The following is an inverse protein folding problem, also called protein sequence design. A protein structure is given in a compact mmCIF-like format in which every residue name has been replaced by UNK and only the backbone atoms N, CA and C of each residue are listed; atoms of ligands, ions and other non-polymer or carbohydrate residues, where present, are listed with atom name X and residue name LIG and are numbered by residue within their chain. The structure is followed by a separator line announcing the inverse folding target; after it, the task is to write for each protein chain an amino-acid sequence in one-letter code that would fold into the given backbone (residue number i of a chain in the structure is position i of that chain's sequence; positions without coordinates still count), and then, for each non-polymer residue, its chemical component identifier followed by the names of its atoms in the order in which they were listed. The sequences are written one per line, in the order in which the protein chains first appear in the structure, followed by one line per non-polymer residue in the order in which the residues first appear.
data_IF_153081487562
#
_entry.id   IF_153081487562
#
_cell.length_a   1.000
_cell.length_b   1.000
_cell.length_c   1.000
_cell.angle_alpha   90.00
_cell.angle_beta   90.00
_cell.angle_gamma   90.00
#
_symmetry.space_group_name_H-M   'P 1'
#
loop_
_entity.id
_entity.type
_entity.pdbx_description
1 polymer ?
#
# COMPACT_ATOMS: atom_id res chain seq x y z
N UNK A 1 -14.07 5.00 -26.54
CA UNK A 1 -14.18 4.53 -25.12
C UNK A 1 -15.36 4.62 -24.59
N UNK A 2 -16.68 3.89 -23.94
CA UNK A 2 -17.71 4.22 -23.52
C UNK A 2 -17.17 4.27 -22.37
N UNK A 3 -17.80 5.47 -21.55
CA UNK A 3 -17.94 5.35 -20.26
C UNK A 3 -18.99 4.52 -19.73
N UNK A 4 -18.49 3.42 -18.81
CA UNK A 4 -19.61 2.95 -17.82
C UNK A 4 -20.46 3.85 -17.31
N UNK A 5 -21.58 3.75 -17.28
CA UNK A 5 -21.94 4.28 -16.12
C UNK A 5 -21.94 4.87 -15.42
N UNK A 6 -22.02 6.03 -14.40
CA UNK A 6 -21.27 6.65 -13.53
C UNK A 6 -21.63 5.77 -12.57
N UNK A 7 -20.99 4.80 -11.79
CA UNK A 7 -21.18 3.99 -10.56
C UNK A 7 -20.85 4.78 -9.22
N UNK A 8 -22.12 5.35 -8.51
CA UNK A 8 -22.29 6.16 -7.34
C UNK A 8 -21.49 5.48 -6.18
N UNK A 9 -21.67 4.13 -6.02
CA UNK A 9 -20.89 3.20 -4.97
C UNK A 9 -19.23 3.17 -5.41
N UNK A 10 -18.41 2.99 -6.58
CA UNK A 10 -17.32 3.08 -7.13
C UNK A 10 -16.94 4.51 -6.60
N UNK A 11 -17.20 5.50 -6.83
CA UNK A 11 -16.88 6.90 -6.84
C UNK A 11 -17.18 6.96 -5.07
N UNK A 12 -17.91 6.95 -4.31
CA UNK A 12 -17.73 6.63 -3.22
C UNK A 12 -16.21 6.08 -2.63
N UNK A 13 -16.86 4.80 -2.84
CA UNK A 13 -14.98 4.10 -2.76
C UNK A 13 -13.96 4.96 -3.03
N UNK A 14 -13.54 5.53 -4.57
CA UNK A 14 -12.58 6.59 -4.10
C UNK A 14 -12.10 7.61 -3.30
N UNK A 15 -13.37 7.97 -3.24
CA UNK A 15 -13.42 9.39 -2.52
C UNK A 15 -12.88 8.91 -0.73
N UNK A 16 -13.87 7.47 -0.44
CA UNK A 16 -13.29 7.41 0.88
C UNK A 16 -11.80 7.08 1.18
N UNK A 17 -11.01 6.05 0.08
CA UNK A 17 -9.81 5.45 -0.18
C UNK A 17 -8.85 7.03 -0.20
N UNK A 18 -9.02 8.07 -0.71
CA UNK A 18 -8.33 9.44 -0.73
C UNK A 18 -8.55 10.00 0.50
N UNK A 19 -9.54 9.68 1.13
CA UNK A 19 -9.60 10.56 2.71
C UNK A 19 -8.85 9.50 3.84
N UNK A 20 -8.71 8.49 3.89
CA UNK A 20 -8.14 7.16 4.42
C UNK A 20 -6.20 7.74 4.21
N UNK A 21 -6.47 7.75 2.76
CA UNK A 21 -4.91 8.04 2.51
C UNK A 21 -4.03 9.28 2.35
N UNK A 22 -5.01 10.25 2.75
CA UNK A 22 -4.78 11.66 3.51
C UNK A 22 -4.15 11.74 4.71
N UNK A 23 -4.05 10.72 5.21
CA UNK A 23 -3.43 10.24 6.92
C UNK A 23 -2.04 10.09 6.87
N UNK A 24 -1.72 9.16 5.38
CA UNK A 24 -0.46 9.20 5.64
C UNK A 24 0.24 9.74 4.15
N UNK A 25 -0.37 10.57 4.15
CA UNK A 25 0.35 11.88 2.57
C UNK A 25 0.41 10.61 1.25
N UNK A 26 -0.60 9.90 0.91
CA UNK A 26 -0.64 9.32 -0.11
C UNK A 26 -0.61 9.96 -1.46
N UNK A 27 -0.01 10.37 -2.33
CA UNK A 27 -0.15 11.44 -3.80
C UNK A 27 -1.37 10.16 -4.38
N UNK A 28 -1.89 11.20 -5.40
CA UNK A 28 -2.62 10.78 -6.44
C UNK A 28 -2.15 9.72 -7.03
N UNK A 29 -0.95 9.35 -7.40
CA UNK A 29 -0.20 8.91 -8.58
C UNK A 29 -0.07 7.06 -7.78
N UNK A 30 -0.15 7.31 -6.67
CA UNK A 30 -0.31 5.74 -6.19
C UNK A 30 -1.35 4.66 -5.57
N UNK A 31 -2.37 5.61 -6.34
CA UNK A 31 -3.20 4.73 -6.15
C UNK A 31 -4.08 4.19 -7.75
N UNK A 32 -4.87 3.19 -7.10
CA UNK A 32 -5.24 2.30 -8.80
C UNK A 32 -6.32 3.22 -9.61
N UNK A 33 -6.72 3.03 -10.53
CA UNK A 33 -7.39 3.61 -11.45
C UNK A 33 -8.66 2.72 -10.86
N UNK A 34 -9.80 3.85 -10.86
CA UNK A 34 -11.10 3.16 -10.42
C UNK A 34 -11.84 3.44 -12.04
N UNK A 35 -12.76 2.23 -12.49
CA UNK A 35 -13.81 2.18 -13.80
C UNK A 35 -13.25 2.22 -14.50
N UNK A 36 -11.56 2.64 -14.55
CA UNK A 36 -10.84 2.32 -16.03
C UNK A 36 -9.90 1.18 -15.90
N UNK A 37 -9.90 0.76 -17.22
CA UNK A 37 -8.66 -0.74 -16.88
C UNK A 37 -7.34 -0.29 -17.67
N UNK A 38 -6.52 -0.63 -16.99
CA UNK A 38 -5.14 -0.10 -17.37
C UNK A 38 -4.36 -1.39 -17.15
N UNK A 39 -3.45 -1.72 -18.56
CA UNK A 39 -3.08 -2.68 -19.46
C UNK A 39 -1.54 -3.04 -19.19
N UNK A 40 -1.23 -2.62 -17.90
CA UNK A 40 0.44 -2.11 -17.35
C UNK A 40 1.00 -2.95 -16.63
N UNK A 41 0.68 -3.72 -15.72
CA UNK A 41 1.00 -4.62 -14.44
C UNK A 41 0.45 -3.70 -13.12
N UNK A 42 -0.60 -2.99 -13.72
CA UNK A 42 -0.94 -2.41 -12.93
C UNK A 42 -2.17 -2.74 -12.31
N UNK A 43 -2.90 -3.03 -11.21
CA UNK A 43 -4.44 -3.07 -10.36
C UNK A 43 -5.00 -2.14 -10.67
N UNK A 44 -5.88 -2.37 -11.06
CA UNK A 44 -7.74 -1.57 -10.83
C UNK A 44 -8.54 -1.92 -10.36
N UNK A 45 -9.52 -0.85 -9.81
CA UNK A 45 -10.69 -1.16 -9.04
C UNK A 45 -11.57 -0.94 -9.78
N UNK A 46 -12.93 -1.92 -9.45
CA UNK A 46 -14.13 -1.81 -10.41
C UNK A 46 -15.18 -2.43 -9.59
N UNK A 47 -16.30 -1.94 -10.17
CA UNK A 47 -17.60 -2.95 -9.33
C UNK A 47 -18.57 -3.26 -10.38
N UNK A 48 -18.73 -4.46 -10.05
CA UNK A 48 -19.53 -5.61 -10.69
C UNK A 48 -20.53 -6.40 -10.13
N UNK A 49 -21.94 -7.13 -10.60
CA UNK A 49 -22.77 -7.07 -9.72
C UNK A 49 -22.96 -6.99 -8.14
N UNK A 50 -22.93 -5.60 -7.92
CA UNK A 50 -22.77 -5.42 -6.66
C UNK A 50 -21.63 -6.06 -5.51
N UNK A 51 -19.87 -6.57 -6.05
CA UNK A 51 -19.04 -6.53 -5.79
C UNK A 51 -18.24 -5.81 -6.16
N UNK A 52 -17.18 -5.66 -5.23
CA UNK A 52 -15.55 -4.65 -5.83
C UNK A 52 -14.56 -5.97 -6.38
N UNK A 53 -14.48 -5.41 -7.76
CA UNK A 53 -13.05 -6.45 -8.24
C UNK A 53 -12.17 -5.49 -8.38
N UNK A 54 -11.09 -6.45 -8.29
CA UNK A 54 -9.59 -6.31 -7.95
C UNK A 54 -8.97 -6.86 -9.37
N UNK A 55 -8.32 -6.16 -10.00
CA UNK A 55 -7.74 -6.74 -11.43
C UNK A 55 -6.67 -6.38 -12.10
N UNK A 56 -5.28 -7.14 -11.73
CA UNK A 56 -4.13 -6.68 -12.86
C UNK A 56 -3.91 -7.59 -14.42
N UNK A 57 -4.08 -6.47 -15.06
CA UNK A 57 -3.77 -7.17 -16.52
C UNK A 57 -2.38 -6.23 -17.07
N UNK A 58 -1.78 -7.67 -17.81
CA UNK A 58 -0.27 -7.19 -18.13
C UNK A 58 -0.67 -8.02 -19.76
N UNK A 59 0.06 -7.06 -20.90
CA UNK A 59 -0.02 -7.47 -22.18
C UNK A 59 -1.47 -8.55 -22.83
N UNK A 60 -2.27 -7.71 -22.56
CA UNK A 60 -3.53 -8.48 -22.82
C UNK A 60 -3.64 -9.92 -21.74
N UNK A 61 -2.99 -10.32 -20.79
CA UNK A 61 -3.68 -11.25 -19.82
C UNK A 61 -4.47 -11.10 -18.44
N UNK A 62 -4.91 -11.15 -17.90
CA UNK A 62 -5.52 -11.00 -17.02
C UNK A 62 -4.11 -12.06 -15.75
N UNK A 63 -3.40 -11.51 -14.92
CA UNK A 63 -2.58 -11.59 -14.13
C UNK A 63 -3.02 -12.14 -12.57
N UNK A 64 -4.28 -11.31 -12.29
CA UNK A 64 -4.36 -11.30 -10.66
C UNK A 64 -5.97 -11.02 -10.99
N UNK A 65 -6.94 -11.65 -10.20
CA UNK A 65 -8.40 -11.15 -10.25
C UNK A 65 -8.88 -12.12 -8.72
N UNK A 66 -9.40 -10.78 -8.07
CA UNK A 66 -10.27 -10.83 -6.64
C UNK A 66 -11.60 -9.99 -6.63
N UNK A 67 -12.38 -10.60 -6.12
CA UNK A 67 -13.47 -10.07 -5.64
C UNK A 67 -14.05 -10.15 -4.62
N UNK A 68 -14.60 -8.84 -3.76
CA UNK A 68 -15.10 -9.07 -2.78
C UNK A 68 -16.68 -8.34 -2.65
N UNK A 69 -17.38 -8.52 -1.42
CA UNK A 69 -18.23 -7.58 -1.14
C UNK A 69 -18.75 -6.65 0.10
N UNK A 70 -17.00 -7.02 0.79
CA UNK A 70 -16.78 -6.00 1.64
C UNK A 70 -15.84 -5.20 1.68
N UNK A 71 -16.56 -3.79 1.83
CA UNK A 71 -15.52 -2.53 1.35
C UNK A 71 -14.24 -2.93 2.22
N UNK A 72 -14.17 -2.92 3.45
CA UNK A 72 -12.88 -3.24 4.10
C UNK A 72 -11.91 -3.77 3.86
N UNK A 73 -12.25 -5.00 2.98
CA UNK A 73 -11.57 -5.95 2.26
C UNK A 73 -10.95 -5.27 1.32
N UNK A 74 -11.63 -4.46 0.01
CA UNK A 74 -11.47 -3.54 -0.82
C UNK A 74 -9.88 -2.83 -0.81
N UNK A 75 -10.63 -2.04 0.50
CA UNK A 75 -9.87 -0.98 0.57
C UNK A 75 -8.47 -1.12 1.73
N UNK A 76 -8.41 -2.45 2.12
CA UNK A 76 -7.23 -3.31 2.59
C UNK A 76 -6.50 -3.60 1.09
N UNK A 77 -6.74 -4.35 0.34
CA UNK A 77 -6.13 -4.45 -1.06
C UNK A 77 -5.44 -3.18 -1.30
N UNK A 78 -6.47 -2.06 -1.96
CA UNK A 78 -5.64 -0.67 -2.43
C UNK A 78 -4.81 -0.33 -1.50
N UNK A 79 -4.90 -0.05 -0.41
CA UNK A 79 -3.80 -0.11 0.49
C UNK A 79 -2.49 -0.57 1.22
N UNK A 80 -2.57 -2.13 0.49
CA UNK A 80 -1.58 -2.88 0.78
C UNK A 80 -0.53 -2.34 -0.46
N UNK A 81 -1.24 -1.67 -1.66
CA UNK A 81 -0.79 -1.63 -2.92
C UNK A 81 -0.19 -0.02 -2.82
N UNK A 82 -1.44 1.07 -2.26
CA UNK A 82 -0.61 2.13 -2.25
C UNK A 82 0.60 2.78 -1.17
N UNK A 83 0.61 1.50 -0.36
CA UNK A 83 2.14 1.78 0.79
C UNK A 83 3.10 1.05 0.09
N UNK A 84 2.79 -0.07 -0.78
CA UNK A 84 3.98 -0.61 -1.36
C UNK A 84 4.44 0.17 -2.83
N UNK A 85 3.25 1.52 -3.31
CA UNK A 85 4.00 2.12 -3.67
C UNK A 85 5.09 3.51 -3.34
N UNK A 86 4.65 3.66 -2.11
CA UNK A 86 4.92 4.64 -1.42
C UNK A 86 6.41 4.45 -0.93
N UNK A 87 6.26 3.18 -0.24
CA UNK A 87 7.28 2.17 0.28
C UNK A 87 8.35 2.10 -1.01
N UNK A 88 8.47 1.74 -2.07
CA UNK A 88 9.18 1.92 -3.33
C UNK A 88 9.64 2.91 -3.81
N UNK A 89 9.16 4.28 -4.05
CA UNK A 89 8.99 5.48 -4.16
C UNK A 89 10.40 6.28 -3.37
N UNK A 90 9.91 5.86 -1.57
CA UNK A 90 11.04 5.95 -0.89
C UNK A 90 12.68 5.36 -0.59
N UNK A 91 12.44 4.66 -1.29
CA UNK A 91 13.67 3.41 -1.29
C UNK A 91 14.36 4.00 -2.28
N UNK A 92 13.45 4.50 -3.33
CA UNK A 92 14.42 4.85 -4.75
C UNK A 92 14.92 6.28 -4.17
N UNK A 93 14.69 7.53 -3.57
CA UNK A 93 14.76 8.34 -3.30
C UNK A 93 16.18 8.65 -2.16
N UNK A 94 16.66 7.19 -1.50
CA UNK A 94 17.96 6.85 -0.65
C UNK A 94 19.06 6.99 -1.36
N UNK A 95 20.26 7.34 -1.21
CA UNK A 95 21.47 6.87 -1.63
C UNK A 95 21.71 5.70 -1.53
N UNK A 96 22.50 4.67 -2.55
CA UNK A 96 22.86 3.51 -3.02
C UNK A 96 23.72 2.86 -1.73
N UNK A 97 24.03 3.75 -0.84
CA UNK A 97 24.87 2.90 0.27
C UNK A 97 24.06 2.47 1.67
N UNK A 98 22.23 2.24 1.21
CA UNK A 98 21.74 1.69 2.32
C UNK A 98 21.92 -0.56 1.88
N UNK A 99 22.39 -1.20 2.87
CA UNK A 99 22.97 -2.21 2.55
C UNK A 99 22.01 -3.43 2.15
N UNK A 100 20.68 -2.74 2.11
CA UNK A 100 19.32 -3.95 1.25
C UNK A 100 18.40 -2.40 1.61
N UNK A 101 17.57 -2.40 -0.04
CA UNK A 101 16.81 -1.86 -0.69
C UNK A 101 15.09 -1.76 0.43
N UNK A 102 15.08 -3.54 0.07
CA UNK A 102 13.96 -4.06 0.84
C UNK A 102 14.00 -3.58 2.33
N UNK A 103 15.01 -3.42 3.50
CA UNK A 103 15.09 -2.78 4.87
C UNK A 103 14.24 -1.98 4.68
N UNK A 104 14.55 -0.67 3.92
CA UNK A 104 14.05 0.95 3.86
C UNK A 104 12.13 0.38 3.00
N UNK A 105 12.33 -0.28 2.17
CA UNK A 105 10.66 -0.53 1.47
C UNK A 105 9.86 -1.13 2.55
N UNK A 106 10.21 -2.63 2.89
CA UNK A 106 9.63 -2.87 3.83
C UNK A 106 9.22 -2.32 5.18
N UNK A 107 10.11 -1.54 5.75
CA UNK A 107 10.03 -0.90 6.70
C UNK A 107 9.29 0.26 6.21
N UNK A 108 9.41 0.82 5.49
CA UNK A 108 7.94 1.97 4.79
C UNK A 108 6.62 1.58 5.08
N UNK A 109 6.25 0.28 4.17
CA UNK A 109 5.43 -0.48 4.07
C UNK A 109 4.37 -0.52 5.45
N UNK A 110 4.95 -1.44 6.34
CA UNK A 110 5.02 -1.35 7.21
C UNK A 110 4.14 -0.06 8.29
N UNK A 111 5.34 0.78 8.44
CA UNK A 111 4.88 1.80 9.13
C UNK A 111 3.57 3.05 8.70
N UNK A 112 3.23 2.40 7.66
CA UNK A 112 2.38 3.31 6.92
C UNK A 112 1.35 2.41 7.51
N UNK A 113 1.06 1.26 7.07
CA UNK A 113 -0.18 0.40 7.53
C UNK A 113 -0.66 0.73 8.92
N UNK A 114 0.24 0.63 9.59
CA UNK A 114 0.19 1.08 11.14
C UNK A 114 -0.44 2.26 11.02
N UNK A 115 0.11 3.02 11.11
CA UNK A 115 -0.28 4.53 11.04
C UNK A 115 -2.10 4.87 10.74
N UNK A 116 -2.19 3.63 9.37
CA UNK A 116 -3.84 3.74 8.98
C UNK A 116 -4.48 2.90 9.66
N UNK A 117 -4.57 1.30 10.02
CA UNK A 117 -5.13 0.50 10.66
C UNK A 117 -4.28 -0.98 11.36
N UNK A 118 -4.30 -0.56 12.36
CA UNK A 118 -3.45 -1.91 13.13
C UNK A 118 -3.81 -3.36 12.79
N UNK A 119 -5.16 -3.90 12.42
CA UNK A 119 -5.21 -5.20 11.78
C UNK A 119 -5.28 -4.83 10.57
N UNK A 120 -4.58 -4.39 9.50
CA UNK A 120 -4.88 -4.72 8.19
C UNK A 120 -2.97 -4.54 8.49
N UNK A 121 -2.49 -4.24 8.72
CA UNK A 121 -0.95 -4.57 9.45
C UNK A 121 -0.66 -5.92 9.87
N UNK A 122 -1.68 -6.15 10.95
CA UNK A 122 -1.41 -7.43 12.00
C UNK A 122 -1.98 -8.90 10.25
N UNK A 123 -2.88 -8.53 9.63
CA UNK A 123 -2.91 -9.42 8.38
C UNK A 123 -1.76 -9.40 7.73
N UNK A 124 -1.37 -7.87 6.92
CA UNK A 124 -0.32 -8.03 6.22
C UNK A 124 0.73 -8.80 6.57
N UNK A 125 1.59 -8.95 7.77
CA UNK A 125 2.70 -9.45 8.58
C UNK A 125 2.38 -10.89 8.31
N UNK A 126 0.95 -11.86 8.26
CA UNK A 126 0.53 -12.93 8.09
C UNK A 126 0.67 -13.08 6.67
N UNK A 127 0.08 -12.63 5.75
CA UNK A 127 -0.35 -12.36 4.40
C UNK A 127 1.72 -12.87 4.04
N UNK A 128 1.99 -11.80 3.94
CA UNK A 128 3.81 -11.55 3.64
C UNK A 128 5.03 -12.21 4.37
N UNK A 129 4.01 -13.08 5.11
CA UNK A 129 5.64 -13.27 6.07
C UNK A 129 7.06 -14.31 5.44
N UNK A 130 6.48 -14.96 4.25
CA UNK A 130 7.22 -15.30 2.74
C UNK A 130 8.14 -14.28 2.75
N UNK A 131 8.06 -13.29 1.99
CA UNK A 131 8.52 -12.21 1.32
C UNK A 131 9.86 -11.78 2.39
N UNK A 132 8.93 -11.54 4.29
CA UNK A 132 9.29 -10.33 5.10
C UNK A 132 10.40 -11.31 5.88
N UNK A 133 10.34 -12.85 5.25
CA UNK A 133 11.71 -13.57 6.45
C UNK A 133 13.00 -13.26 5.18
N UNK A 134 12.72 -13.24 4.00
CA UNK A 134 13.77 -13.05 3.02
C UNK A 134 14.65 -11.51 3.34
N UNK A 135 14.05 -10.21 4.06
CA UNK A 135 14.66 -9.26 4.33
C UNK A 135 15.39 -9.05 5.45
N UNK A 136 17.28 -8.92 5.24
CA UNK A 136 18.03 -8.97 6.26
C UNK A 136 17.71 -7.89 7.33
N UNK A 137 17.10 -7.80 7.95
CA UNK A 137 17.29 -7.21 8.94
C UNK A 137 18.40 -6.51 9.24
N UNK A 138 18.87 -5.70 9.71
CA UNK A 138 20.05 -5.37 10.63
C UNK A 138 20.26 -5.55 12.04
N UNK A 139 18.53 -5.50 12.66
CA UNK A 139 18.57 -5.47 14.29
C UNK A 139 17.85 -6.55 14.37
N UNK A 140 16.90 -7.37 13.51
CA UNK A 140 16.01 -8.16 13.86
C UNK A 140 14.51 -7.87 12.98
N UNK A 141 13.55 -8.81 12.38
CA UNK A 141 12.42 -8.26 12.30
C UNK A 141 11.60 -7.06 12.86
N UNK A 142 11.31 -6.47 12.81
CA UNK A 142 10.76 -4.98 13.59
C UNK A 142 9.16 -6.63 14.08
N UNK A 143 9.62 -5.81 15.22
CA UNK A 143 8.72 -6.56 16.44
C UNK A 143 7.25 -6.15 16.60
N UNK A 144 6.30 -6.60 15.92
CA UNK A 144 4.74 -6.65 15.74
C UNK A 144 3.89 -6.26 16.44
N UNK A 145 4.04 -7.47 17.85
CA UNK A 145 3.54 -7.30 18.89
C UNK A 145 3.92 -6.56 20.23
N UNK A 146 5.19 -6.21 20.34
CA UNK A 146 5.76 -4.95 20.99
C UNK A 146 5.58 -3.79 21.15
N UNK A 147 4.58 -2.98 22.00
CA UNK A 147 3.79 -2.24 22.05
C UNK A 147 5.01 -0.51 22.10
N UNK A 148 6.04 -0.50 21.02
CA UNK A 148 6.64 0.76 20.74
C UNK A 148 7.41 0.80 19.10
N UNK A 149 6.81 -0.43 18.48
CA UNK A 149 7.68 0.14 17.24
C UNK A 149 7.35 1.25 16.09
N UNK A 150 5.88 1.89 16.27
CA UNK A 150 5.43 3.16 15.78
C UNK A 150 6.68 3.97 15.95
N UNK A 151 6.58 4.20 17.22
CA UNK A 151 7.45 5.21 18.01
C UNK A 151 9.07 4.76 17.34
N UNK A 152 9.69 3.26 17.61
CA UNK A 152 11.19 3.37 17.47
C UNK A 152 11.37 4.10 15.44
N UNK A 153 10.32 3.39 14.64
CA UNK A 153 10.78 3.55 13.27
C UNK A 153 10.71 5.08 13.04
N UNK A 154 10.00 5.90 13.86
CA UNK A 154 9.48 7.48 13.67
C UNK A 154 10.69 7.90 14.15
N UNK A 155 11.37 7.31 14.75
CA UNK A 155 12.48 7.95 15.59
C UNK A 155 14.09 7.95 15.14
N UNK A 156 13.88 6.89 13.61
CA UNK A 156 14.84 5.64 13.09
C UNK A 156 15.18 6.37 11.56
N UNK A 157 13.41 6.82 10.84
CA UNK A 157 13.65 7.06 9.59
C UNK A 157 13.67 8.97 9.69
N UNK A 158 13.07 9.47 10.35
CA UNK A 158 13.50 10.80 10.86
C UNK A 158 15.15 10.62 10.83
N UNK A 159 16.09 11.01 10.05
CA UNK A 159 17.38 11.57 10.12
C UNK A 159 17.27 12.26 11.24
N UNK A 160 18.67 13.01 11.85
CA UNK A 160 18.55 14.38 12.58
C UNK A 160 18.00 15.30 11.81
N UNK A 161 17.30 15.88 12.48
CA UNK A 161 16.17 17.30 11.77
C UNK A 161 17.71 18.16 11.82
N UNK A 162 18.11 18.86 10.32
CA UNK A 162 19.11 20.20 10.49
C UNK A 162 18.28 21.05 11.86
N UNK A 163 19.27 21.39 12.65
CA UNK A 163 18.54 22.71 13.22
C UNK A 163 18.47 23.79 12.24
N UNK A 164 17.48 24.87 12.15
CA UNK A 164 16.81 26.19 11.63
C UNK A 164 18.33 26.63 11.60
N UNK A 165 18.37 27.04 10.43
CA UNK A 165 19.95 28.17 10.17
C UNK A 165 18.87 29.57 10.40
#
# INVERSE_FOLDING_TARGET
MRRTTPDPELDALERRAHAIGERIGAPRAAYPPFGTRLDAGYPNVDRRDGAWVWEVHERGRLLEHRTTRDEDEILYWIFVDVTRWMGQEWARGRPSYAPDTRVTWAGRILELLADLEPRWLERFLREEDSWLSTVRWPDGPPDPYGGSWARRVRRRLRGPRSPPG
#
